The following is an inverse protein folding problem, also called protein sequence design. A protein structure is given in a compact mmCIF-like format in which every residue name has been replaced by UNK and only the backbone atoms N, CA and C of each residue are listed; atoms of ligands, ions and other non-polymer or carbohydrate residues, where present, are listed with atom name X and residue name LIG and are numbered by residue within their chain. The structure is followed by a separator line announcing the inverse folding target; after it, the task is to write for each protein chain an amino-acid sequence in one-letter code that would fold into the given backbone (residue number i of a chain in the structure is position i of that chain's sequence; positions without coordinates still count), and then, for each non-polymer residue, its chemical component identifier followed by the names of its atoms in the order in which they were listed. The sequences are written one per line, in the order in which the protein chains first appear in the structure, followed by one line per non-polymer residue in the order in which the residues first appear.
data_IF_940189836064
#
_entry.id   IF_940189836064
#
_cell.length_a   1.000
_cell.length_b   1.000
_cell.length_c   1.000
_cell.angle_alpha   90.00
_cell.angle_beta   90.00
_cell.angle_gamma   90.00
#
_symmetry.space_group_name_H-M   'P 1'
#
loop_
_entity.id
_entity.type
_entity.pdbx_description
1 polymer ?
#
# COMPACT_ATOMS: atom_id res chain seq x y z
N UNK A 1 -0.88 8.09 4.89
CA UNK A 1 -2.10 8.80 4.76
C UNK A 1 -1.88 9.24 3.12
N UNK A 2 -3.09 8.75 2.61
CA UNK A 2 -3.77 9.56 1.39
C UNK A 2 -3.76 10.92 1.14
N UNK A 3 -4.39 11.11 0.02
CA UNK A 3 -4.76 12.39 0.23
C UNK A 3 -3.42 13.52 -0.81
N UNK A 4 -3.57 14.69 -1.66
CA UNK A 4 -2.89 15.68 -2.01
C UNK A 4 -2.19 16.08 -1.21
N UNK A 5 -2.43 16.93 -0.25
CA UNK A 5 -2.46 17.91 0.61
C UNK A 5 -1.36 17.21 1.40
N UNK A 6 -2.04 15.60 1.81
CA UNK A 6 -1.53 14.58 3.18
C UNK A 6 -0.28 14.48 2.55
N UNK A 7 0.00 14.16 0.83
CA UNK A 7 1.26 13.83 0.61
C UNK A 7 2.50 14.83 0.48
N UNK A 8 2.05 16.36 0.06
CA UNK A 8 2.65 17.41 0.45
C UNK A 8 3.43 17.44 2.15
N UNK A 9 2.73 17.21 2.83
CA UNK A 9 3.19 17.18 4.16
C UNK A 9 3.90 16.46 3.97
N UNK A 10 3.76 14.76 3.89
CA UNK A 10 4.99 13.78 3.85
C UNK A 10 6.34 14.08 2.89
N UNK A 11 5.84 14.94 1.88
CA UNK A 11 7.37 15.45 0.95
C UNK A 11 8.36 16.18 2.32
N UNK A 12 7.64 17.26 3.19
CA UNK A 12 8.82 18.18 4.26
C UNK A 12 8.99 17.00 5.06
N UNK A 13 8.37 16.14 5.60
CA UNK A 13 8.82 15.02 6.76
C UNK A 13 10.06 14.85 6.81
N UNK A 14 11.55 14.87 7.49
CA UNK A 14 12.50 14.33 7.40
C UNK A 14 12.54 13.38 8.29
N UNK A 15 12.30 13.17 9.55
CA UNK A 15 11.31 11.90 9.96
C UNK A 15 11.15 10.73 9.19
N UNK A 16 10.07 11.26 8.79
CA UNK A 16 9.71 9.85 7.88
C UNK A 16 10.17 9.40 6.52
N UNK A 17 10.76 10.25 6.08
CA UNK A 17 11.75 9.79 5.09
C UNK A 17 12.90 8.59 5.88
N UNK A 18 13.34 9.42 6.91
CA UNK A 18 14.48 8.06 7.48
C UNK A 18 13.65 7.40 7.46
N UNK A 19 12.75 6.94 8.68
CA UNK A 19 12.14 5.59 9.22
C UNK A 19 11.35 4.98 8.22
N UNK A 20 11.20 5.15 7.16
CA UNK A 20 10.75 4.66 5.62
C UNK A 20 12.28 4.02 4.88
N UNK A 21 13.17 4.65 4.62
CA UNK A 21 14.30 4.08 4.16
C UNK A 21 15.25 2.84 5.56
N UNK A 22 15.10 3.21 7.09
CA UNK A 22 15.19 2.19 7.43
C UNK A 22 14.10 1.15 7.55
N UNK A 23 12.45 1.40 7.69
CA UNK A 23 12.40 0.71 7.11
C UNK A 23 12.73 -0.43 6.26
N UNK A 24 12.43 -0.23 4.72
CA UNK A 24 13.09 -0.76 3.67
C UNK A 24 14.38 -2.03 4.02
N UNK A 25 15.43 -0.89 4.61
CA UNK A 25 16.82 -1.45 4.89
C UNK A 25 16.71 -3.03 5.86
N UNK A 26 15.90 -2.83 6.41
CA UNK A 26 15.60 -3.79 7.34
C UNK A 26 14.65 -4.94 7.00
N UNK A 27 14.01 -4.78 5.56
CA UNK A 27 13.47 -5.88 4.92
C UNK A 27 12.49 -6.27 5.59
N UNK A 28 11.43 -5.02 6.14
CA UNK A 28 10.18 -5.05 6.89
C UNK A 28 9.05 -4.36 6.17
N UNK A 29 8.11 -4.57 6.33
CA UNK A 29 6.62 -4.30 5.29
C UNK A 29 6.55 -2.76 5.46
N UNK A 30 6.54 -2.44 3.89
CA UNK A 30 6.14 -1.04 4.07
C UNK A 30 5.25 -0.65 3.22
N UNK A 31 4.75 0.66 2.55
CA UNK A 31 3.43 0.85 1.89
C UNK A 31 2.63 2.64 2.00
N UNK A 32 1.73 2.62 0.94
CA UNK A 32 1.68 3.51 0.90
C UNK A 32 -0.42 3.14 0.22
N UNK A 33 -1.48 4.42 0.58
CA UNK A 33 -2.73 4.20 0.14
C UNK A 33 -3.07 5.66 -0.71
N UNK A 34 -3.70 5.36 -2.12
CA UNK A 34 -4.30 6.15 -2.41
C UNK A 34 -3.31 6.99 -3.30
N UNK A 35 -2.61 8.74 -3.25
CA UNK A 35 -1.85 9.58 -3.19
C UNK A 35 -0.08 8.87 -2.99
N UNK A 36 -0.27 8.35 -2.05
CA UNK A 36 0.88 7.80 -1.07
C UNK A 36 1.93 7.39 -2.07
N UNK A 37 1.45 6.04 -2.80
CA UNK A 37 2.64 5.90 -3.22
C UNK A 37 3.61 6.69 -4.94
N UNK A 38 3.17 7.73 -4.89
CA UNK A 38 3.58 8.83 -5.49
C UNK A 38 4.92 9.52 -4.36
N UNK A 39 4.49 9.41 -3.28
CA UNK A 39 5.36 9.62 -2.85
C UNK A 39 6.80 9.05 -2.08
N UNK A 40 6.36 7.61 -2.30
CA UNK A 40 7.26 6.48 -2.18
C UNK A 40 8.02 6.47 -3.75
N UNK A 41 7.60 6.69 -4.97
CA UNK A 41 8.40 6.96 -5.69
C UNK A 41 9.48 7.80 -6.34
N UNK A 42 9.22 9.63 -5.12
CA UNK A 42 9.77 10.18 -5.26
C UNK A 42 11.18 9.78 -4.37
N UNK A 43 11.12 8.60 -3.29
CA UNK A 43 11.95 8.46 -2.34
C UNK A 43 12.79 7.17 -2.63
N UNK A 44 12.83 6.65 -3.98
CA UNK A 44 13.33 5.69 -4.71
C UNK A 44 12.90 4.17 -3.64
N UNK A 45 11.59 4.06 -3.54
CA UNK A 45 10.79 3.33 -2.57
C UNK A 45 10.24 1.94 -3.75
N UNK A 46 9.86 2.24 -5.28
CA UNK A 46 8.77 2.02 -5.98
C UNK A 46 9.77 1.26 -6.93
N UNK A 47 11.26 1.50 -7.02
CA UNK A 47 12.40 0.86 -8.21
C UNK A 47 11.77 -0.51 -7.82
N UNK A 48 11.97 -1.34 -9.14
CA UNK A 48 11.62 -2.64 -9.83
C UNK A 48 10.94 -3.25 -8.78
N UNK A 49 9.18 -2.54 -8.72
CA UNK A 49 8.13 -2.87 -7.77
C UNK A 49 7.28 -2.71 -8.78
N UNK A 50 5.79 -3.65 -8.49
CA UNK A 50 4.86 -3.46 -9.15
C UNK A 50 3.77 -2.43 -8.25
N UNK A 51 3.04 -1.54 -8.18
CA UNK A 51 2.25 -0.50 -7.61
C UNK A 51 0.88 -0.41 -8.34
N UNK A 52 -0.16 -0.18 -7.02
CA UNK A 52 -1.25 0.58 -7.45
C UNK A 52 -1.22 1.58 -6.88
N UNK A 53 -2.30 2.91 -7.05
CA UNK A 53 -2.53 3.87 -6.47
C UNK A 53 -3.98 4.71 -7.08
N UNK A 54 -3.81 5.91 -6.05
CA UNK A 54 -5.43 6.43 -6.84
C UNK A 54 -5.28 6.82 -8.38
N UNK A 55 -6.45 6.81 -8.93
CA UNK A 55 -6.64 6.93 -10.44
C UNK A 55 -5.80 8.76 -11.35
N UNK A 56 -5.80 9.37 -10.03
CA UNK A 56 -5.18 10.85 -9.94
C UNK A 56 -3.72 11.23 -10.01
N UNK A 57 -3.16 9.60 -9.66
CA UNK A 57 -1.77 9.91 -10.03
C UNK A 57 -0.79 9.00 -10.21
N UNK A 58 -1.89 8.11 -10.99
CA UNK A 58 -1.33 6.84 -11.07
C UNK A 58 -0.50 6.61 -12.62
N UNK A 59 -0.67 7.34 -13.57
CA UNK A 59 -0.28 7.68 -14.66
C UNK A 59 1.70 8.76 -14.34
N UNK A 60 1.42 9.26 -13.24
CA UNK A 60 2.66 9.82 -12.80
C UNK A 60 3.71 9.04 -12.12
N UNK A 61 3.34 7.65 -11.73
CA UNK A 61 4.34 6.86 -11.43
C UNK A 61 4.92 6.01 -12.66
N UNK A 62 6.14 6.22 -12.80
CA UNK A 62 7.50 5.92 -13.87
C UNK A 62 7.69 4.20 -13.55
N UNK A 63 7.50 3.18 -12.32
CA UNK A 63 7.53 2.02 -12.16
C UNK A 63 6.91 1.58 -12.91
N UNK A 64 6.82 -0.45 -12.81
CA UNK A 64 5.50 -1.21 -13.25
C UNK A 64 4.17 -0.37 -12.03
N UNK A 65 2.76 -0.60 -12.95
CA UNK A 65 1.81 -0.11 -11.98
C UNK A 65 1.01 -1.11 -12.78
N UNK A 66 -0.04 -1.44 -11.71
CA UNK A 66 -1.07 -2.28 -11.89
C UNK A 66 -2.79 -1.11 -11.88
N UNK A 67 -2.78 -0.76 -12.74
CA UNK A 67 -4.30 -0.07 -12.56
C UNK A 67 -5.67 -0.41 -12.65
N UNK A 68 -6.02 -0.01 -12.14
CA UNK A 68 -7.43 -0.64 -11.81
C UNK A 68 -7.38 -1.78 -10.30
N UNK A 69 -6.37 -2.31 -10.01
CA UNK A 69 -5.81 -3.26 -8.97
C UNK A 69 -6.53 -2.54 -7.54
N UNK A 70 -7.12 -3.33 -6.86
CA UNK A 70 -7.36 -2.65 -5.35
C UNK A 70 -6.37 -1.97 -4.58
N UNK A 71 -5.58 -3.27 -4.73
CA UNK A 71 -4.52 -3.86 -3.54
C UNK A 71 -3.47 -4.77 -4.22
N UNK A 72 -2.04 -4.21 -4.10
CA UNK A 72 -0.87 -4.93 -4.72
C UNK A 72 -0.13 -5.26 -3.40
N UNK A 73 0.77 -5.86 -3.22
CA UNK A 73 1.42 -6.40 -2.61
C UNK A 73 2.86 -7.41 -3.58
N UNK A 74 3.45 -6.34 -3.45
CA UNK A 74 5.22 -6.99 -3.58
C UNK A 74 6.36 -7.24 -2.97
N UNK A 75 6.22 -8.40 -2.62
CA UNK A 75 7.62 -8.72 -1.88
C UNK A 75 7.04 -8.09 -0.21
N UNK A 76 8.13 -6.75 -0.12
CA UNK A 76 7.82 -6.49 1.24
C UNK A 76 6.99 -5.13 1.06
N UNK A 77 7.03 -4.70 -0.23
CA UNK A 77 6.07 -3.24 -0.63
C UNK A 77 4.46 -3.86 -0.49
N UNK A 78 4.18 -3.09 0.05
CA UNK A 78 2.09 -3.33 -0.35
C UNK A 78 1.17 -1.68 -0.46
N UNK A 79 0.57 -1.55 -1.80
CA UNK A 79 -0.13 -0.49 -1.65
C UNK A 79 -1.12 -0.86 -2.16
N UNK A 80 -2.33 0.43 -1.82
CA UNK A 80 -3.80 0.46 -2.54
C UNK A 80 -4.35 1.44 -3.34
N UNK A 81 -5.10 1.67 -3.59
CA UNK A 81 -5.63 2.33 -4.60
C UNK A 81 -6.56 3.65 -4.06
N UNK A 82 -7.17 3.10 -3.25
CA UNK A 82 -7.83 3.81 -2.45
C UNK A 82 -9.00 4.13 -1.51
N UNK A 83 -9.69 4.59 -0.84
CA UNK A 83 -10.57 4.24 0.42
C UNK A 83 -11.81 3.38 -0.03
N UNK A 84 -12.09 3.02 -1.05
CA UNK A 84 -13.32 2.20 -1.81
C UNK A 84 -12.78 0.99 -1.57
N UNK A 85 -11.38 0.40 -1.00
CA UNK A 85 -10.67 -0.55 -1.25
C UNK A 85 -9.91 -0.47 0.31
N UNK A 86 -10.05 0.27 1.11
CA UNK A 86 -9.06 0.37 2.53
C UNK A 86 -9.66 -0.50 3.00
N UNK A 87 -10.27 -1.87 3.18
CA UNK A 87 -11.08 -2.97 3.81
C UNK A 87 -10.38 -4.06 3.62
N UNK A 88 -9.87 -4.59 1.85
CA UNK A 88 -9.20 -5.06 1.26
C UNK A 88 -7.60 -5.16 1.84
N UNK A 89 -7.45 -3.84 1.78
CA UNK A 89 -6.03 -3.38 1.93
C UNK A 89 -5.86 -3.82 3.65
N UNK A 90 -6.67 -3.75 4.57
CA UNK A 90 -6.30 -3.85 5.90
C UNK A 90 -6.34 -5.54 6.22
N UNK A 91 -7.10 -6.48 5.48
CA UNK A 91 -6.99 -7.69 5.23
C UNK A 91 -6.16 -8.16 4.18
N UNK A 92 -5.30 -7.66 3.51
CA UNK A 92 -4.15 -8.20 2.83
C UNK A 92 -2.87 -8.23 4.24
N UNK A 93 -3.06 -6.75 4.54
CA UNK A 93 -2.13 -6.86 6.10
C UNK A 93 -2.30 -7.73 6.80
N UNK A 94 -3.69 -8.19 8.21
CA UNK A 94 -3.74 -9.13 8.39
C UNK A 94 -3.46 -10.69 7.96
N UNK A 95 -3.59 -10.83 6.60
CA UNK A 95 -3.54 -11.92 6.03
C UNK A 95 -2.32 -12.25 5.78
N UNK A 96 -1.34 -11.01 5.49
CA UNK A 96 0.55 -11.25 5.15
C UNK A 96 1.00 -11.30 6.72
N UNK A 97 0.48 -10.90 8.12
CA UNK A 97 1.26 -11.13 9.35
C UNK A 97 0.77 -12.75 9.94
N UNK A 98 -0.70 -12.57 9.96
CA UNK A 98 -1.11 -13.47 10.39
C UNK A 98 -1.77 -15.02 9.73
N UNK A 99 -1.47 -14.91 8.57
CA UNK A 99 -2.61 -16.05 7.70
C UNK A 99 -3.98 -15.75 7.55
N UNK A 100 -4.06 -16.14 6.66
CA UNK A 100 -5.51 -16.60 5.84
C UNK A 100 -7.12 -16.29 6.36
N UNK A 101 -6.59 -17.47 7.83
CA UNK A 101 -7.63 -18.22 8.67
C UNK A 101 -8.00 -16.62 9.50
N UNK A 102 -6.83 -15.74 9.75
CA UNK A 102 -6.76 -14.37 11.24
C UNK A 102 -7.66 -13.39 10.18
N UNK A 103 -7.35 -13.33 8.98
CA UNK A 103 -7.81 -12.14 8.08
C UNK A 103 -9.68 -12.98 8.11
N UNK A 104 -9.76 -13.94 7.72
CA UNK A 104 -10.90 -14.36 7.18
C UNK A 104 -11.53 -13.95 8.63
N UNK A 105 -11.63 -14.46 9.86
CA UNK A 105 -12.26 -14.39 10.95
C UNK A 105 -12.18 -12.47 11.56
N UNK A 106 -11.75 -11.94 11.00
CA UNK A 106 -11.63 -10.46 11.07
C UNK A 106 -12.49 -9.53 10.42
N UNK A 107 -12.55 -10.24 8.86
CA UNK A 107 -13.32 -9.92 7.80
C UNK A 107 -15.14 -10.64 8.07
N UNK A 108 -15.55 -11.69 8.64
CA UNK A 108 -16.42 -12.03 8.86
C UNK A 108 -16.83 -11.20 10.55
N UNK A 109 -16.06 -10.75 11.69
CA UNK A 109 -16.16 -9.67 12.97
C UNK A 109 -16.47 -8.46 11.89
N UNK A 110 -16.34 -7.74 11.02
CA UNK A 110 -16.94 -6.55 10.52
C UNK A 110 -17.77 -6.78 9.06
N UNK A 111 -18.48 -8.26 9.29
CA UNK A 111 -19.60 -8.56 8.12
C UNK A 111 -19.29 -7.87 6.61
N UNK A 112 -17.80 -8.65 6.33
CA UNK A 112 -17.18 -7.91 4.91
C UNK A 112 -17.15 -9.50 4.20
N UNK A 113 -17.02 -9.48 3.63
CA UNK A 113 -16.32 -10.80 2.44
C UNK A 113 -15.48 -11.06 2.49
N UNK A 114 -14.81 -12.27 2.80
CA UNK A 114 -13.19 -12.22 2.49
C UNK A 114 -13.05 -12.93 1.45
N UNK A 115 -12.51 -12.12 0.11
CA UNK A 115 -12.10 -13.02 -1.17
C UNK A 115 -11.32 -14.22 -1.20
N UNK A 116 -11.89 -15.17 -1.82
CA UNK A 116 -11.12 -16.41 -1.80
C UNK A 116 -10.23 -16.62 -2.72
N UNK A 117 -9.72 -15.26 -3.56
CA UNK A 117 -8.79 -15.47 -4.54
C UNK A 117 -7.76 -14.99 -3.97
N UNK A 118 -6.77 -14.77 -3.35
CA UNK A 118 -5.12 -14.10 -3.04
C UNK A 118 -4.22 -15.35 -2.07
N UNK A 119 -3.86 -16.24 -3.37
CA UNK A 119 -3.12 -16.85 -3.33
C UNK A 119 -1.61 -16.61 -4.15
#
# INVERSE_FOLDING_TARGET
MGGIAGVERLHKSRILKKLLTEQKKAGRMYGGICSSPSFLQKQGLLKDKIATAHPAVIDKLTGQVADGTGVVIDGKLITCRGLGTVIDFSLAIVSKFFGHARARSVAEGIVFEYPKAQL
#
